data_IF_592815967220
#
_entry.id   IF_592815967220
#
_cell.length_a   1.000
_cell.length_b   1.000
_cell.length_c   1.000
_cell.angle_alpha   90.00
_cell.angle_beta   90.00
_cell.angle_gamma   90.00
#
_symmetry.space_group_name_H-M   'P 1'
#
loop_
_entity.id
_entity.type
_entity.pdbx_description
1 polymer ?
#
# COMPACT_ATOMS: atom_id res chain seq x y z
N UNK A 1 -0.84 -1.78 -20.18
CA UNK A 1 -0.55 -1.12 -18.43
C UNK A 1 -1.53 -1.71 -17.81
N UNK A 2 -0.49 -1.45 -16.72
CA UNK A 2 -1.07 -1.64 -15.38
C UNK A 2 -1.94 -0.35 -15.06
N UNK A 3 -2.79 -0.44 -14.33
CA UNK A 3 -3.11 0.98 -13.43
C UNK A 3 -2.45 0.93 -12.62
N UNK A 4 -1.69 2.09 -12.01
CA UNK A 4 -1.12 2.59 -10.49
C UNK A 4 -1.84 2.70 -9.65
N UNK A 5 -3.15 1.41 -9.14
CA UNK A 5 -3.98 1.59 -8.03
C UNK A 5 -4.20 -0.03 -7.87
N UNK A 6 -4.16 -0.63 -6.51
CA UNK A 6 -4.20 -1.59 -5.86
C UNK A 6 -5.67 -1.62 -6.29
N UNK A 7 -6.07 -3.11 -6.47
CA UNK A 7 -7.45 -3.63 -7.35
C UNK A 7 -8.35 -3.56 -6.06
N UNK A 8 -7.82 -3.70 -4.89
CA UNK A 8 -8.99 -3.75 -3.59
C UNK A 8 -9.45 -1.91 -3.34
N UNK A 9 -8.61 -1.00 -4.04
CA UNK A 9 -8.56 0.24 -3.62
C UNK A 9 -9.87 0.76 -4.10
N UNK A 10 -10.21 0.10 -5.25
CA UNK A 10 -11.99 0.75 -6.18
C UNK A 10 -12.86 0.42 -5.16
N UNK A 11 -12.85 -0.53 -3.81
CA UNK A 11 -13.84 -0.83 -2.76
C UNK A 11 -14.20 0.76 -2.68
N UNK A 12 -13.29 1.50 -2.64
CA UNK A 12 -13.58 2.85 -1.51
C UNK A 12 -13.63 3.91 -2.69
N UNK A 13 -12.63 4.37 -3.69
CA UNK A 13 -12.48 4.97 -4.63
C UNK A 13 -13.43 5.39 -5.50
N UNK A 14 -14.60 4.23 -5.87
CA UNK A 14 -15.74 4.06 -6.60
C UNK A 14 -16.92 4.65 -6.13
N UNK A 15 -17.34 4.39 -4.63
CA UNK A 15 -18.53 5.06 -4.20
C UNK A 15 -18.16 6.11 -3.66
N UNK A 16 -16.91 6.86 -3.37
CA UNK A 16 -16.66 7.81 -3.03
C UNK A 16 -16.85 8.84 -4.37
N UNK A 17 -15.99 8.40 -5.23
CA UNK A 17 -16.36 9.02 -6.38
C UNK A 17 -18.41 9.06 -6.99
N UNK A 18 -18.53 8.53 -7.34
CA UNK A 18 -20.23 8.79 -7.77
C UNK A 18 -20.48 9.41 -6.50
N UNK A 19 -20.41 9.34 -4.77
CA UNK A 19 -21.02 10.56 -3.95
C UNK A 19 -21.16 11.47 -4.14
N UNK A 20 -19.02 11.74 -4.91
CA UNK A 20 -19.17 13.65 -5.24
C UNK A 20 -19.48 14.00 -6.46
N UNK A 21 -20.00 13.18 -7.20
CA UNK A 21 -20.50 13.35 -8.48
C UNK A 21 -22.16 13.34 -8.18
N UNK A 22 -22.59 12.74 -7.58
CA UNK A 22 -23.85 12.95 -7.18
C UNK A 22 -24.24 14.34 -6.16
N UNK A 23 -23.71 14.51 -5.02
CA UNK A 23 -23.26 16.28 -4.61
C UNK A 23 -23.32 17.35 -5.85
N UNK A 24 -22.22 17.06 -6.62
CA UNK A 24 -22.44 18.48 -7.90
C UNK A 24 -23.59 18.35 -8.62
N UNK A 25 -24.16 16.94 -8.99
CA UNK A 25 -25.28 17.11 -9.62
C UNK A 25 -26.28 18.06 -8.75
N UNK A 26 -26.75 17.24 -7.25
CA UNK A 26 -27.77 18.45 -6.74
C UNK A 26 -27.10 19.73 -5.92
N UNK A 27 -25.87 20.19 -6.41
CA UNK A 27 -25.62 21.56 -5.91
C UNK A 27 -25.12 21.54 -4.48
N UNK A 28 -24.96 20.22 -3.96
CA UNK A 28 -24.66 20.04 -2.86
C UNK A 28 -23.29 20.16 -2.24
N UNK A 29 -22.61 21.54 -2.60
CA UNK A 29 -21.43 22.34 -2.15
C UNK A 29 -20.48 21.31 -1.08
N UNK A 30 -21.04 21.61 -0.06
CA UNK A 30 -20.25 21.09 1.16
C UNK A 30 -20.18 19.46 1.27
N UNK A 31 -20.80 18.93 0.67
CA UNK A 31 -20.95 17.29 0.55
C UNK A 31 -20.10 16.74 -0.77
N UNK A 32 -19.73 17.52 -1.79
CA UNK A 32 -18.90 17.65 -2.83
C UNK A 32 -17.34 17.84 -2.13
N UNK A 33 -17.36 18.89 -1.78
CA UNK A 33 -16.23 19.21 -0.78
C UNK A 33 -15.19 17.99 -0.05
N UNK A 34 -16.60 17.21 0.85
CA UNK A 34 -15.90 16.36 1.85
C UNK A 34 -15.35 14.89 1.00
N UNK A 35 -16.76 14.99 -0.02
CA UNK A 35 -16.62 12.92 -0.75
C UNK A 35 -15.29 13.50 -1.26
N UNK A 36 -15.18 14.71 -2.14
CA UNK A 36 -14.37 14.84 -3.31
C UNK A 36 -12.84 14.83 -2.56
N UNK A 37 -12.52 15.45 -1.32
CA UNK A 37 -11.40 15.25 -0.12
C UNK A 37 -11.02 13.50 -0.28
N UNK A 38 -12.29 12.83 0.16
CA UNK A 38 -11.86 12.02 0.27
C UNK A 38 -11.44 11.11 -0.80
N UNK A 39 -12.13 10.81 -1.74
CA UNK A 39 -11.89 10.61 -3.05
C UNK A 39 -10.63 10.30 -3.61
N UNK A 40 -9.86 11.86 -3.63
CA UNK A 40 -8.79 12.24 -3.81
C UNK A 40 -8.07 11.74 -2.70
N UNK A 41 -7.73 11.97 -1.52
CA UNK A 41 -7.26 11.10 -0.47
C UNK A 41 -6.99 9.47 -0.95
N UNK A 42 -8.04 9.04 -1.18
CA UNK A 42 -8.14 7.32 -1.38
C UNK A 42 -7.53 6.94 -2.40
N UNK A 43 -7.91 7.85 -3.81
CA UNK A 43 -6.72 7.20 -4.77
C UNK A 43 -5.62 7.51 -4.45
N UNK A 44 -5.38 8.82 -3.49
CA UNK A 44 -3.55 8.37 -3.72
C UNK A 44 -3.19 7.84 -2.53
N UNK A 45 -3.91 7.77 -1.84
CA UNK A 45 -3.70 6.34 -0.61
C UNK A 45 -3.34 5.04 -1.31
N UNK A 46 -4.42 4.60 -1.89
CA UNK A 46 -3.79 3.10 -2.89
C UNK A 46 -3.39 3.37 -3.86
N UNK A 47 -2.42 4.09 -4.02
CA UNK A 47 -1.52 4.24 -5.53
C UNK A 47 -1.03 3.32 -5.22
N UNK A 48 -0.40 2.65 -6.54
CA UNK A 48 0.79 1.07 -6.79
C UNK A 48 1.42 1.64 -7.97
N UNK A 49 2.52 2.73 -7.93
CA UNK A 49 3.04 2.50 -8.98
C UNK A 49 4.56 1.62 -9.12
N UNK A 50 4.58 1.61 -10.46
CA UNK A 50 5.98 0.63 -10.97
C UNK A 50 7.28 1.04 -10.10
N UNK A 51 8.01 -0.17 -9.90
CA UNK A 51 9.10 0.09 -9.69
C UNK A 51 10.08 -0.99 -10.52
N UNK A 52 11.32 -0.80 -10.52
CA UNK A 52 12.08 -0.96 -11.04
C UNK A 52 12.77 -2.05 -10.39
N UNK A 53 12.91 -3.38 -10.65
CA UNK A 53 13.27 -4.18 -9.68
C UNK A 53 15.26 -4.79 -10.12
N UNK A 54 15.81 -4.72 -9.43
CA UNK A 54 16.93 -5.29 -9.66
C UNK A 54 17.29 -6.63 -10.67
N UNK A 55 18.20 -6.34 -11.26
CA UNK A 55 18.71 -8.26 -12.00
C UNK A 55 19.50 -9.12 -11.14
N UNK A 56 19.50 -9.23 -9.55
CA UNK A 56 20.45 -9.79 -8.90
C UNK A 56 19.10 -10.91 -8.52
N UNK A 57 19.31 -12.18 -8.70
CA UNK A 57 18.31 -12.99 -7.71
C UNK A 57 18.76 -13.65 -6.89
N UNK A 58 19.55 -12.87 -6.01
CA UNK A 58 19.95 -13.24 -4.75
C UNK A 58 19.63 -11.68 -3.75
N UNK A 59 18.89 -11.19 -4.75
CA UNK A 59 18.55 -9.73 -3.98
C UNK A 59 17.48 -9.93 -3.23
N UNK A 60 17.35 -9.47 -1.60
CA UNK A 60 16.06 -9.40 -1.10
C UNK A 60 15.35 -7.97 -0.91
N UNK A 61 14.04 -8.18 -1.58
CA UNK A 61 14.42 -6.35 -1.59
C UNK A 61 12.99 -5.98 -0.33
N UNK A 62 12.57 -4.86 -0.58
CA UNK A 62 11.98 -4.13 0.38
C UNK A 62 10.58 -4.85 0.43
N UNK A 63 9.63 -5.32 1.44
CA UNK A 63 8.70 -5.59 0.99
C UNK A 63 7.61 -4.30 1.08
N UNK A 64 8.04 -3.46 1.88
CA UNK A 64 7.29 -2.06 1.77
C UNK A 64 7.81 -0.90 1.65
N UNK A 65 7.11 0.38 1.48
CA UNK A 65 7.95 1.67 1.79
C UNK A 65 8.03 2.17 3.32
N UNK A 66 8.83 2.88 3.46
CA UNK A 66 8.49 3.44 4.81
C UNK A 66 10.28 3.75 5.62
N UNK A 67 10.28 3.63 6.54
CA UNK A 67 11.62 3.73 7.27
C UNK A 67 11.65 2.81 8.23
N UNK A 68 13.27 2.17 8.16
CA UNK A 68 13.30 1.21 8.95
C UNK A 68 13.83 1.30 10.49
N UNK A 69 12.55 0.89 11.51
CA UNK A 69 12.63 1.48 12.82
C UNK A 69 13.06 0.58 13.60
N UNK A 70 13.68 -0.57 13.30
CA UNK A 70 14.43 -1.46 14.24
C UNK A 70 15.19 -2.48 13.50
N UNK A 71 16.65 -2.74 13.38
CA UNK A 71 16.96 -3.89 12.96
C UNK A 71 17.61 -4.72 14.45
N UNK A 72 17.23 -6.62 14.24
CA UNK A 72 17.34 -6.92 15.77
C UNK A 72 17.70 -8.17 15.50
N UNK A 73 18.33 -9.04 16.14
CA UNK A 73 18.51 -10.67 16.52
C UNK A 73 17.20 -11.12 17.23
N UNK A 74 16.34 -11.96 17.19
CA UNK A 74 15.31 -12.08 17.69
C UNK A 74 15.12 -14.13 17.68
N UNK A 75 14.73 -14.45 18.13
CA UNK A 75 14.17 -16.06 18.02
C UNK A 75 12.91 -15.95 16.80
N UNK A 76 13.06 -16.50 16.13
CA UNK A 76 11.39 -16.22 15.42
C UNK A 76 10.46 -17.54 15.89
N UNK A 77 9.17 -17.03 15.94
CA UNK A 77 8.25 -17.78 16.71
C UNK A 77 7.64 -19.24 15.69
N UNK A 78 7.98 -18.69 14.19
CA UNK A 78 7.51 -19.95 13.74
C UNK A 78 8.68 -21.39 13.28
N UNK A 79 9.76 -20.72 12.94
CA UNK A 79 11.01 -21.34 13.20
C UNK A 79 12.02 -21.93 13.90
N UNK A 80 11.35 -21.68 14.98
CA UNK A 80 12.35 -21.61 16.63
C UNK A 80 13.67 -21.28 16.75
N UNK A 81 14.18 -20.62 15.83
CA UNK A 81 15.60 -20.26 15.47
C UNK A 81 16.07 -18.90 15.61
N UNK A 82 16.90 -18.43 16.10
CA UNK A 82 17.50 -16.82 16.01
C UNK A 82 17.25 -16.30 14.65
N UNK A 83 16.76 -15.51 14.18
CA UNK A 83 16.63 -14.57 12.92
C UNK A 83 16.94 -13.00 12.84
N UNK A 84 17.37 -12.62 11.63
CA UNK A 84 16.91 -11.00 11.52
C UNK A 84 16.35 -10.48 11.74
N UNK A 85 15.80 -9.51 12.39
CA UNK A 85 14.18 -8.73 11.92
C UNK A 85 14.41 -7.64 11.58
N UNK A 86 13.86 -6.88 10.30
CA UNK A 86 13.77 -5.61 10.11
C UNK A 86 13.01 -5.13 10.02
N UNK A 87 12.21 -4.04 11.06
CA UNK A 87 11.40 -3.40 11.27
C UNK A 87 11.01 -2.41 10.37
N UNK A 88 9.98 -1.87 9.65
CA UNK A 88 9.62 -1.21 8.30
C UNK A 88 8.41 -0.50 8.87
N UNK A 89 8.26 0.96 9.27
CA UNK A 89 6.98 1.26 9.34
C UNK A 89 6.62 2.52 8.21
N UNK A 90 5.76 1.75 8.01
CA UNK A 90 4.72 2.82 6.56
C UNK A 90 3.75 3.88 7.00
N UNK A 91 4.40 5.11 7.20
CA UNK A 91 3.10 5.98 7.77
C UNK A 91 2.97 6.88 6.03
N UNK A 92 1.41 7.16 6.56
CA UNK A 92 -0.20 7.45 5.73
C UNK A 92 0.65 8.34 4.20
N UNK A 93 2.18 8.56 4.37
CA UNK A 93 2.41 8.98 3.07
C UNK A 93 3.07 8.27 1.92
N UNK A 94 3.32 6.72 2.65
CA UNK A 94 3.88 5.95 1.89
C UNK A 94 3.08 5.00 1.22
N UNK A 95 3.44 3.98 -0.17
CA UNK A 95 2.04 3.60 -0.92
C UNK A 95 1.97 2.44 0.38
N UNK A 96 1.01 1.78 0.44
CA UNK A 96 -0.02 0.89 1.74
C UNK A 96 0.29 -0.33 0.79
N UNK A 97 0.86 -0.82 0.42
CA UNK A 97 1.15 -1.93 0.01
C UNK A 97 2.43 -3.11 0.03
N UNK A 98 2.18 -3.92 0.84
CA UNK A 98 3.22 -5.12 0.61
C UNK A 98 3.65 -5.89 -0.36
N UNK A 99 4.41 -6.16 -0.58
CA UNK A 99 5.08 -7.01 -1.94
C UNK A 99 6.27 -8.05 -1.01
N UNK A 100 5.70 -8.90 -2.28
CA UNK A 100 7.19 -10.24 -1.52
C UNK A 100 8.15 -9.78 -2.04
N UNK A 101 9.08 -10.09 -0.95
CA UNK A 101 10.43 -9.64 -0.86
C UNK A 101 11.41 -10.49 -1.54
N UNK A 102 11.12 -11.74 -1.71
CA UNK A 102 11.91 -12.54 -2.59
C UNK A 102 11.11 -13.83 -3.27
N UNK A 103 11.94 -14.09 -4.59
CA UNK A 103 11.02 -15.74 -4.80
C UNK A 103 10.84 -16.76 -4.20
N UNK A 104 9.65 -17.34 -4.21
CA UNK A 104 9.53 -18.43 -3.77
C UNK A 104 8.23 -18.84 -3.54
N UNK A 105 8.21 -20.10 -3.13
CA UNK A 105 6.84 -20.41 -2.76
C UNK A 105 6.14 -20.47 -1.47
N UNK A 106 4.75 -19.58 -1.48
CA UNK A 106 3.77 -20.02 -0.06
C UNK A 106 3.78 -21.65 0.80
N UNK A 107 4.01 -21.39 1.45
CA UNK A 107 3.85 -22.77 2.72
C UNK A 107 3.74 -22.48 3.51
N UNK A 108 2.13 -23.56 3.83
CA UNK A 108 1.15 -23.15 5.21
C UNK A 108 1.60 -24.18 6.52
#
# INVERSE_FOLDING_TARGET
MRIPIVKDGFRFILPLGLLTAACLVFSMVWGAWVFGLLFLFCTWFFRDPERPLPHDPKAVLSPADGKIVEVKREKDPLLDQPVQRISIFLSVFNVHVNRIPIHGRIEK
#
